data_IF_822338005290
#
_entry.id   IF_822338005290
#
_cell.length_a   1.000
_cell.length_b   1.000
_cell.length_c   1.000
_cell.angle_alpha   90.00
_cell.angle_beta   90.00
_cell.angle_gamma   90.00
#
_symmetry.space_group_name_H-M   'P 1'
#
loop_
_entity.id
_entity.type
_entity.pdbx_description
1 polymer ?
#
# COMPACT_ATOMS: atom_id res chain seq x y z
N UNK A 1 -8.95 0.28 12.88
CA UNK A 1 -7.68 1.32 13.09
C UNK A 1 -7.99 2.48 13.18
N UNK A 2 -7.13 3.24 13.24
CA UNK A 2 -6.64 4.85 13.39
C UNK A 2 -5.82 5.05 12.17
N UNK A 3 -5.84 5.92 11.38
CA UNK A 3 -5.04 6.61 10.98
C UNK A 3 -4.02 7.67 11.46
N UNK A 4 -2.72 7.57 11.45
CA UNK A 4 -2.40 7.96 12.71
C UNK A 4 -1.75 9.65 11.96
N UNK A 5 -2.23 9.49 10.72
CA UNK A 5 -2.42 11.58 10.18
C UNK A 5 -3.26 12.00 10.54
N UNK A 6 -4.45 11.77 9.85
CA UNK A 6 -6.26 12.19 10.41
C UNK A 6 -7.15 11.90 11.44
N UNK A 7 -6.36 11.04 12.37
CA UNK A 7 -7.32 9.77 13.47
C UNK A 7 -8.50 9.06 12.64
N UNK A 8 -8.95 9.30 11.19
CA UNK A 8 -9.73 8.86 10.97
C UNK A 8 -9.68 7.07 11.24
N UNK A 9 -10.56 6.44 11.29
CA UNK A 9 -10.99 4.79 10.88
C UNK A 9 -11.50 4.60 9.42
N UNK A 10 -10.21 3.71 8.53
CA UNK A 10 -10.61 2.77 7.29
C UNK A 10 -10.13 1.64 7.88
N UNK A 11 -10.82 1.14 6.76
CA UNK A 11 -10.78 -0.79 6.80
C UNK A 11 -9.65 -1.13 5.28
N UNK A 12 -8.76 -0.08 4.56
CA UNK A 12 -7.71 0.47 4.06
C UNK A 12 -6.38 0.65 4.59
N UNK A 13 -6.65 0.96 6.04
CA UNK A 13 -5.82 1.63 6.55
C UNK A 13 -4.22 0.77 6.04
N UNK A 14 -3.22 0.95 5.60
CA UNK A 14 -1.59 0.81 5.48
C UNK A 14 -0.98 1.10 6.00
N UNK A 15 0.51 0.12 6.06
CA UNK A 15 1.33 0.21 7.02
C UNK A 15 2.68 1.16 5.82
N UNK A 16 2.49 2.60 6.06
CA UNK A 16 3.69 3.59 5.55
C UNK A 16 4.74 3.63 6.20
N UNK A 17 6.27 3.53 5.20
CA UNK A 17 7.33 3.93 6.03
C UNK A 17 7.71 5.16 5.38
N UNK A 18 7.96 5.71 6.75
CA UNK A 18 8.75 7.09 6.30
C UNK A 18 10.27 7.45 6.03
N UNK A 19 10.22 8.43 5.09
CA UNK A 19 11.85 8.95 4.73
C UNK A 19 13.11 8.62 6.16
N UNK A 20 12.35 9.17 7.47
CA UNK A 20 12.82 8.73 8.78
C UNK A 20 13.26 7.30 8.66
N UNK A 21 12.60 6.44 8.57
CA UNK A 21 12.18 4.90 8.64
C UNK A 21 11.41 4.66 9.79
N UNK A 22 10.38 5.79 9.96
CA UNK A 22 9.59 5.32 10.96
C UNK A 22 8.11 4.45 10.23
N UNK A 23 7.34 3.93 11.22
CA UNK A 23 6.23 2.67 10.18
C UNK A 23 4.92 3.25 10.98
N UNK A 24 4.00 4.23 9.89
CA UNK A 24 3.02 4.86 10.25
C UNK A 24 1.58 3.88 9.47
N UNK A 25 0.35 4.09 9.98
CA UNK A 25 -0.86 3.35 9.75
C UNK A 25 -1.50 4.52 9.30
N UNK A 26 -1.60 4.75 7.80
CA UNK A 26 -2.14 5.50 7.02
C UNK A 26 -3.49 5.07 6.26
N UNK A 27 -4.75 6.26 5.91
CA UNK A 27 -5.68 5.72 5.09
C UNK A 27 -5.29 6.15 3.91
N UNK A 28 -6.34 5.72 2.88
CA UNK A 28 -5.98 5.97 1.36
C UNK A 28 -5.59 7.04 1.18
N UNK A 29 -6.79 8.78 1.82
CA UNK A 29 -6.80 9.75 1.61
C UNK A 29 -5.51 10.49 1.96
N UNK A 30 -5.11 9.89 2.76
CA UNK A 30 -3.66 10.69 3.77
C UNK A 30 -2.61 9.87 2.80
N UNK A 31 -2.49 9.03 2.46
CA UNK A 31 -1.73 8.57 1.66
C UNK A 31 -1.36 9.15 0.62
N UNK A 32 -2.79 9.31 -0.31
CA UNK A 32 -2.73 9.92 -1.53
C UNK A 32 -2.38 11.25 -1.65
N UNK A 33 -2.45 11.77 -0.26
CA UNK A 33 -1.42 13.63 -0.38
C UNK A 33 -0.06 13.21 -0.04
N UNK A 34 0.61 11.87 0.68
CA UNK A 34 1.73 12.14 1.23
C UNK A 34 2.18 10.79 0.68
N UNK A 35 1.72 10.57 -0.85
CA UNK A 35 2.71 9.63 -1.42
C UNK A 35 3.83 9.73 -2.23
N UNK A 36 4.13 11.10 -2.33
CA UNK A 36 5.81 11.02 -2.43
C UNK A 36 6.71 10.77 -1.84
N UNK A 37 6.15 10.76 0.23
CA UNK A 37 7.08 10.60 0.94
C UNK A 37 6.85 9.93 1.49
N UNK A 38 5.14 8.56 1.85
CA UNK A 38 5.65 7.63 2.26
C UNK A 38 5.74 6.43 1.25
N UNK A 39 5.96 5.32 1.58
CA UNK A 39 6.63 3.88 0.76
C UNK A 39 5.22 2.96 1.42
N UNK A 40 4.50 2.12 0.99
CA UNK A 40 3.73 1.32 1.34
C UNK A 40 4.67 0.15 1.40
N UNK A 41 4.49 -0.47 3.08
CA UNK A 41 5.29 -1.37 3.02
C UNK A 41 4.39 -2.40 3.73
N UNK A 42 5.10 -4.10 3.78
CA UNK A 42 4.29 -4.80 4.98
C UNK A 42 4.40 -5.08 6.17
N UNK A 43 3.31 -5.12 6.60
CA UNK A 43 2.93 -4.89 7.81
C UNK A 43 1.94 -6.01 8.73
N UNK A 44 1.88 -6.22 9.51
CA UNK A 44 0.97 -7.14 10.26
C UNK A 44 -0.22 -7.45 9.74
N UNK A 45 -1.35 -6.02 9.56
CA UNK A 45 -3.03 -6.48 9.06
C UNK A 45 -3.38 -5.87 8.03
N UNK A 46 -2.20 -5.61 6.52
CA UNK A 46 -2.43 -4.59 5.79
C UNK A 46 -3.37 -5.22 4.73
N UNK A 47 -4.10 -4.11 3.85
CA UNK A 47 -4.68 -4.08 2.85
C UNK A 47 -3.05 -3.50 1.68
N UNK A 48 -2.19 -4.28 0.99
CA UNK A 48 -1.17 -4.04 0.40
C UNK A 48 -1.18 -4.77 -0.52
N UNK A 49 -0.71 -5.09 -1.97
CA UNK A 49 -0.80 -5.52 -2.97
C UNK A 49 0.94 -5.26 -3.62
N UNK A 50 0.99 -6.63 -3.95
CA UNK A 50 2.62 -6.78 -4.19
C UNK A 50 2.40 -6.95 -5.84
N UNK A 51 3.36 -6.43 -6.58
CA UNK A 51 3.46 -6.43 -7.95
C UNK A 51 4.04 -7.95 -8.37
N UNK A 52 3.58 -9.00 -9.34
CA UNK A 52 4.20 -10.06 -9.52
C UNK A 52 5.24 -9.67 -10.07
N UNK A 53 5.74 -8.55 -10.86
CA UNK A 53 6.51 -8.51 -12.33
C UNK A 53 7.73 -7.86 -11.40
N UNK A 54 7.81 -6.59 -10.40
CA UNK A 54 8.86 -6.25 -10.01
C UNK A 54 8.91 -5.98 -8.37
N UNK A 55 8.22 -6.88 -8.02
CA UNK A 55 8.05 -7.52 -6.34
C UNK A 55 7.58 -5.91 -5.76
N UNK A 56 7.38 -5.33 -6.04
CA UNK A 56 7.37 -4.09 -5.00
C UNK A 56 5.98 -4.03 -4.44
N UNK A 57 5.81 -3.39 -3.40
CA UNK A 57 4.78 -3.34 -2.76
C UNK A 57 4.12 -1.77 -2.68
N UNK A 58 2.66 -2.18 -3.34
CA UNK A 58 2.09 -0.28 -2.93
C UNK A 58 0.45 -0.74 -2.47
N UNK A 59 -0.63 0.49 -3.32
CA UNK A 59 -2.16 0.30 -2.75
C UNK A 59 -2.36 -0.37 -3.77
N UNK A 60 -3.38 -1.56 -3.05
CA UNK A 60 -4.28 -2.56 -4.26
C UNK A 60 -4.94 -1.64 -5.35
N UNK A 61 -5.49 -0.95 -5.09
CA UNK A 61 -6.03 0.40 -5.47
C UNK A 61 -5.56 0.75 -6.99
N UNK A 62 -4.10 0.64 -6.84
CA UNK A 62 -3.29 0.33 -8.42
C UNK A 62 -2.56 0.07 -9.05
N UNK A 63 -3.38 -1.26 -8.86
CA UNK A 63 -3.31 -2.43 -9.17
C UNK A 63 -4.16 -3.42 -10.28
N UNK A 64 -3.48 -3.79 -11.76
CA UNK A 64 -4.47 -4.46 -12.38
C UNK A 64 -4.33 -5.79 -11.89
N UNK A 65 -5.75 -6.45 -12.41
CA UNK A 65 -5.94 -7.77 -12.24
C UNK A 65 -5.36 -8.57 -10.93
N UNK A 66 -5.85 -7.66 -9.89
CA UNK A 66 -5.37 -7.64 -8.46
C UNK A 66 -5.88 -9.53 -7.89
N UNK A 67 -5.50 -10.01 -7.08
CA UNK A 67 -6.01 -11.53 -6.76
C UNK A 67 -5.26 -11.20 -4.97
N UNK A 68 -6.45 -12.18 -4.61
CA UNK A 68 -6.04 -12.51 -2.89
C UNK A 68 -5.51 -13.80 -2.65
N UNK A 69 -4.53 -13.81 -1.66
CA UNK A 69 -3.59 -14.52 -0.92
C UNK A 69 -2.75 -14.50 -1.79
N UNK A 70 -1.90 -13.47 -2.28
CA UNK A 70 -0.22 -13.40 -2.19
C UNK A 70 0.81 -13.60 -1.40
N UNK A 71 1.65 -13.46 -1.53
CA UNK A 71 2.87 -13.56 -0.01
C UNK A 71 2.42 -12.50 1.00
N UNK A 72 2.60 -13.54 2.00
CA UNK A 72 2.09 -12.79 3.77
C UNK A 72 0.88 -12.33 3.55
N UNK A 73 -0.46 -12.59 2.59
CA UNK A 73 -1.65 -12.55 2.85
C UNK A 73 -2.04 -11.02 1.92
N UNK A 74 -0.95 -10.93 1.53
CA UNK A 74 -1.27 -9.64 0.99
C UNK A 74 -1.91 -9.76 -0.30
N UNK A 75 -2.71 -8.06 -0.93
CA UNK A 75 -3.19 -8.91 -2.45
C UNK A 75 -1.93 -8.81 -3.81
N UNK A 76 -2.48 -9.58 -4.84
CA UNK A 76 -0.90 -9.91 -5.55
C UNK A 76 -1.96 -9.12 -7.26
N UNK A 77 -0.76 -8.36 -7.80
CA UNK A 77 -1.41 -8.30 -9.08
C UNK A 77 -0.01 -7.35 -10.01
N UNK A 78 -0.28 -6.57 -10.88
CA UNK A 78 0.14 -5.80 -11.25
C UNK A 78 0.48 -4.41 -11.21
N UNK A 79 1.52 -3.81 -10.97
CA UNK A 79 1.60 -2.34 -10.87
C UNK A 79 1.34 -1.33 -12.27
N UNK A 80 1.35 -0.41 -11.96
CA UNK A 80 0.69 0.66 -13.54
C UNK A 80 2.25 0.42 -14.42
N UNK A 81 3.79 0.49 -13.41
CA UNK A 81 4.65 0.76 -13.57
C UNK A 81 5.34 -0.84 -15.29
N UNK A 82 4.55 -1.95 -14.25
CA UNK A 82 4.65 -3.21 -14.86
C UNK A 82 3.65 -3.64 -15.62
N UNK A 83 2.13 -2.86 -15.68
CA UNK A 83 1.15 -2.94 -16.98
C UNK A 83 1.75 -1.47 -18.09
N UNK A 84 2.84 -0.98 -18.03
CA UNK A 84 3.08 -0.22 -19.04
C UNK A 84 2.05 1.12 -19.19
N UNK A 85 1.46 0.88 -18.27
CA UNK A 85 0.80 2.22 -18.27
C UNK A 85 1.33 3.60 -17.28
N UNK A 86 1.83 4.73 -18.31
CA UNK A 86 2.61 5.91 -17.94
C UNK A 86 1.63 6.67 -18.17
#
# INVERSE_FOLDING_TARGET
>A
MSCELCGGCDAWIKTCLTPEGSRLMVCDLCYAEHRAELTIVPGDRLVTARCDGCGAYGNPREFSGLRLGGRKGAYSGTCHRCAGDR
#
